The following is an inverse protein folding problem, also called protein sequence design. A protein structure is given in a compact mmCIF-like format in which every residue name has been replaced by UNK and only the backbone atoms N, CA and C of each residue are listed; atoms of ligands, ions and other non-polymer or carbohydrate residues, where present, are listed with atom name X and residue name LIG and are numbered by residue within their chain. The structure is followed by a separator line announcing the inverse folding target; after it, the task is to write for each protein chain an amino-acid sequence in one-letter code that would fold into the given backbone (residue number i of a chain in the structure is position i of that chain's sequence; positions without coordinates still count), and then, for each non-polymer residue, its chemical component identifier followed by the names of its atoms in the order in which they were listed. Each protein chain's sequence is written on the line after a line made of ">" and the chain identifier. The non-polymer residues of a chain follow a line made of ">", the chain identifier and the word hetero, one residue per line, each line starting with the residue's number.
data_IF_961648411268
#
_entry.id   IF_961648411268
#
_cell.length_a   1.000
_cell.length_b   1.000
_cell.length_c   1.000
_cell.angle_alpha   90.00
_cell.angle_beta   90.00
_cell.angle_gamma   90.00
#
_symmetry.space_group_name_H-M   'P 1'
#
loop_
_entity.id
_entity.type
_entity.pdbx_description
1 polymer ?
#
# COMPACT_ATOMS: atom_id res chain seq x y z
N UNK A 1 11.13 33.29 -6.41
CA UNK A 1 10.32 32.35 -5.24
C UNK A 1 10.58 31.42 -5.83
N UNK A 2 11.65 30.58 -4.61
CA UNK A 2 12.00 29.20 -4.86
C UNK A 2 11.30 28.16 -4.25
N UNK A 3 10.20 27.47 -5.15
CA UNK A 3 9.44 26.56 -4.69
C UNK A 3 10.39 25.23 -4.22
N UNK A 4 10.64 24.92 -2.89
CA UNK A 4 10.51 23.56 -2.14
C UNK A 4 12.35 23.55 -1.68
N UNK A 5 13.12 24.08 -0.88
CA UNK A 5 13.74 23.51 0.01
C UNK A 5 13.11 22.77 1.25
N UNK A 6 12.11 22.03 0.78
CA UNK A 6 11.06 21.85 1.57
C UNK A 6 10.48 20.17 1.86
N UNK A 7 10.65 20.22 2.97
CA UNK A 7 10.32 18.39 3.69
C UNK A 7 11.49 17.15 2.94
N UNK A 8 12.45 16.60 3.76
CA UNK A 8 12.97 15.32 3.02
C UNK A 8 12.16 14.10 3.96
N UNK A 9 11.14 14.22 3.95
CA UNK A 9 10.00 12.88 4.47
C UNK A 9 9.42 12.01 3.68
N UNK A 10 8.84 10.85 3.31
CA UNK A 10 7.92 10.33 2.23
C UNK A 10 7.31 9.83 3.43
N UNK A 11 5.85 10.06 3.05
CA UNK A 11 4.18 8.94 3.30
C UNK A 11 4.43 7.74 3.06
N UNK A 12 4.73 6.64 3.88
CA UNK A 12 3.65 5.39 3.60
C UNK A 12 2.82 4.72 4.48
N UNK A 13 1.93 4.66 3.65
CA UNK A 13 0.31 4.16 4.23
C UNK A 13 0.23 2.87 3.62
N UNK A 14 -0.30 2.01 5.05
CA UNK A 14 0.12 0.71 5.15
C UNK A 14 -1.80 -0.02 5.54
N UNK A 15 -2.14 -0.72 4.85
CA UNK A 15 -3.36 -1.45 4.95
C UNK A 15 -3.17 -2.98 5.22
N UNK A 16 -3.60 -3.92 6.72
CA UNK A 16 -3.43 -5.15 6.47
C UNK A 16 -4.53 -5.60 6.42
N UNK A 17 -5.33 -6.40 5.44
CA UNK A 17 -6.52 -6.50 4.70
C UNK A 17 -6.03 -7.94 4.28
N UNK A 18 -7.71 -9.20 4.19
CA UNK A 18 -7.68 -10.52 3.81
C UNK A 18 -7.51 -10.58 2.32
N UNK A 19 -7.06 -11.53 1.65
CA UNK A 19 -6.65 -11.93 0.43
C UNK A 19 -7.83 -11.48 -0.79
N UNK A 20 -8.89 -11.39 -0.50
CA UNK A 20 -9.57 -11.25 -1.61
C UNK A 20 -9.71 -9.46 -1.86
N UNK A 21 -9.49 -8.93 -0.27
CA UNK A 21 -9.30 -6.94 -0.65
C UNK A 21 -8.34 -6.79 -1.37
N UNK A 22 -7.01 -7.62 -0.89
CA UNK A 22 -5.66 -6.72 -1.40
C UNK A 22 -5.39 -6.18 -2.95
N UNK A 23 -6.33 -6.74 -3.78
CA UNK A 23 -5.56 -6.43 -5.54
C UNK A 23 -6.96 -4.87 -5.16
N UNK A 24 -7.88 -4.80 -4.31
CA UNK A 24 -9.14 -3.53 -4.43
C UNK A 24 -7.88 -2.67 -3.69
N UNK A 25 -7.41 -2.69 -2.77
CA UNK A 25 -6.49 -1.55 -2.14
C UNK A 25 -5.39 -1.24 -2.85
N UNK A 26 -4.57 -1.97 -3.49
CA UNK A 26 -3.52 -1.88 -4.52
C UNK A 26 -4.02 -0.76 -5.36
N UNK A 27 -5.42 -1.44 -6.15
CA UNK A 27 -6.06 -0.04 -7.17
C UNK A 27 -6.25 0.88 -6.41
N UNK A 28 -6.62 1.19 -5.30
CA UNK A 28 -7.22 2.36 -4.96
C UNK A 28 -5.73 2.97 -4.14
N UNK A 29 -4.72 2.82 -3.78
CA UNK A 29 -3.63 3.30 -3.72
C UNK A 29 -2.72 3.95 -5.15
N UNK A 30 -3.01 3.00 -6.01
CA UNK A 30 -2.90 4.04 -7.23
C UNK A 30 -3.37 5.11 -8.11
N UNK A 31 -4.82 4.60 -7.47
CA UNK A 31 -5.83 5.83 -8.03
C UNK A 31 -5.54 7.17 -6.96
N UNK A 32 -5.20 6.91 -5.76
CA UNK A 32 -4.71 8.20 -5.13
C UNK A 32 -3.13 8.78 -4.80
N UNK A 33 -2.47 7.85 -6.15
CA UNK A 33 -1.32 8.56 -6.77
C UNK A 33 0.07 7.86 -5.98
N UNK A 34 -0.34 6.50 -5.24
CA UNK A 34 1.05 6.42 -4.80
C UNK A 34 2.63 6.07 -5.84
N UNK A 35 3.56 6.26 -5.44
CA UNK A 35 4.56 6.24 -5.77
C UNK A 35 4.98 4.99 -6.33
N UNK A 36 4.95 4.17 -5.43
CA UNK A 36 5.29 2.87 -5.19
C UNK A 36 4.20 2.03 -4.35
N UNK A 37 4.05 0.52 -4.78
CA UNK A 37 2.95 -0.03 -3.83
C UNK A 37 4.08 -1.01 -3.79
N UNK A 38 3.59 -1.71 -2.53
CA UNK A 38 4.35 -2.99 -1.81
C UNK A 38 3.40 -3.54 -1.58
N UNK A 39 3.58 -4.79 -1.36
CA UNK A 39 2.60 -6.11 -0.91
C UNK A 39 3.56 -7.07 -0.01
N UNK A 40 3.03 -7.78 0.70
CA UNK A 40 3.72 -8.15 2.08
C UNK A 40 3.00 -9.20 2.76
N UNK A 41 2.91 -10.18 3.03
CA UNK A 41 2.80 -11.39 4.25
C UNK A 41 2.43 -10.83 5.41
N UNK A 42 1.53 -10.75 5.97
CA UNK A 42 1.51 -10.23 7.34
C UNK A 42 0.49 -11.00 8.51
N UNK A 43 0.21 -12.04 8.08
CA UNK A 43 -0.16 -13.57 9.25
C UNK A 43 1.14 -14.16 9.81
N UNK A 44 0.91 -14.49 10.64
CA UNK A 44 1.69 -15.13 11.57
C UNK A 44 2.25 -16.60 11.00
N UNK A 45 1.59 -17.41 9.93
CA UNK A 45 2.28 -18.19 9.53
C UNK A 45 2.86 -17.99 8.31
N UNK A 46 4.04 -18.43 8.04
CA UNK A 46 4.98 -18.12 6.84
C UNK A 46 4.42 -18.99 6.36
N UNK A 47 4.16 -19.14 4.58
CA UNK A 47 3.84 -19.13 3.60
C UNK A 47 5.10 -19.46 2.73
N UNK A 48 5.56 -20.79 2.18
CA UNK A 48 6.41 -20.67 0.68
C UNK A 48 5.55 -20.97 -0.21
N UNK A 49 6.13 -20.47 -1.63
CA UNK A 49 5.34 -20.81 -2.74
C UNK A 49 6.13 -21.73 -3.22
N UNK A 50 5.48 -22.19 -3.76
CA UNK A 50 5.76 -23.52 -4.78
C UNK A 50 6.52 -23.12 -5.86
N UNK A 51 7.28 -24.14 -6.48
CA UNK A 51 8.38 -24.34 -7.32
C UNK A 51 8.43 -23.36 -8.90
N UNK A 52 7.34 -22.84 -8.97
CA UNK A 52 7.01 -21.42 -9.72
C UNK A 52 6.18 -20.39 -9.29
N UNK A 53 6.30 -19.09 -9.55
CA UNK A 53 5.61 -17.88 -8.98
C UNK A 53 4.56 -17.55 -9.54
N UNK A 54 3.52 -17.66 -8.45
CA UNK A 54 1.96 -17.49 -8.51
C UNK A 54 1.43 -16.12 -7.88
N UNK A 55 0.79 -15.81 -7.97
CA UNK A 55 -0.32 -15.15 -7.05
C UNK A 55 0.09 -15.24 -5.53
N UNK A 56 0.84 -14.30 -4.68
CA UNK A 56 0.53 -14.67 -3.23
C UNK A 56 -0.94 -15.21 -2.78
N UNK A 57 -0.95 -16.49 -1.44
CA UNK A 57 -1.50 -17.10 -1.08
C UNK A 57 -1.94 -16.91 0.16
N UNK A 58 -1.34 -15.15 1.36
CA UNK A 58 -1.26 -14.83 2.19
C UNK A 58 -2.65 -14.45 2.85
N UNK A 59 -3.07 -15.23 3.45
CA UNK A 59 -4.49 -14.61 3.85
C UNK A 59 -4.83 -13.74 4.29
N UNK A 60 -3.59 -12.76 5.01
CA UNK A 60 -3.51 -11.96 5.58
C UNK A 60 -2.54 -10.63 4.85
N UNK A 61 -2.68 -9.79 4.42
CA UNK A 61 -1.15 -9.08 3.59
C UNK A 61 -1.33 -7.56 3.90
N UNK A 62 0.00 -7.06 3.92
CA UNK A 62 0.20 -5.74 4.31
C UNK A 62 0.43 -5.05 2.68
N UNK A 63 -1.04 -4.22 1.96
CA UNK A 63 -0.37 -3.22 1.08
C UNK A 63 -0.01 -2.05 1.58
N UNK A 64 0.81 -1.40 0.79
CA UNK A 64 1.18 -0.57 1.31
C UNK A 64 1.56 0.50 0.06
N UNK A 65 1.52 1.98 0.26
CA UNK A 65 1.48 2.89 -1.17
C UNK A 65 2.81 3.98 -0.47
N UNK A 66 3.43 4.56 -0.98
CA UNK A 66 4.50 5.33 -1.05
C UNK A 66 4.26 6.89 -1.70
N UNK A 67 3.87 7.47 -1.25
CA UNK A 67 3.75 9.20 -1.20
C UNK A 67 4.52 10.18 -0.93
N UNK A 68 4.62 11.01 -1.94
CA UNK A 68 5.72 12.27 -1.64
C UNK A 68 5.34 13.64 -0.38
N UNK A 69 6.12 14.13 0.38
CA UNK A 69 5.38 14.56 1.17
C UNK A 69 4.37 15.76 1.11
N UNK A 70 4.37 16.49 -0.05
CA UNK A 70 2.78 17.39 -0.31
C UNK A 70 1.91 16.47 -0.76
N UNK A 71 1.66 15.39 -0.39
CA UNK A 71 0.42 14.64 -0.27
C UNK A 71 -1.04 14.53 0.65
N UNK A 72 -1.14 15.42 0.38
CA UNK A 72 -2.89 15.74 1.44
C UNK A 72 -3.79 14.27 1.67
N UNK A 73 -2.74 13.72 2.92
CA UNK A 73 -3.10 12.69 3.64
C UNK A 73 -4.30 12.87 4.34
N UNK A 74 -5.45 13.95 4.78
CA UNK A 74 -6.96 13.70 4.68
C UNK A 74 -7.81 13.23 3.59
N UNK A 75 -7.07 13.35 2.06
CA UNK A 75 -7.75 12.59 1.16
C UNK A 75 -7.57 11.11 0.81
N UNK A 76 -6.63 10.34 1.37
CA UNK A 76 -5.62 8.98 1.51
C UNK A 76 -6.98 8.68 2.06
N UNK A 77 -7.29 8.32 3.84
CA UNK A 77 -7.82 7.25 4.60
C UNK A 77 -9.00 7.43 4.39
N UNK A 78 -10.09 7.97 4.17
CA UNK A 78 -11.57 7.99 3.94
C UNK A 78 -11.88 6.64 2.55
N UNK A 79 -11.09 6.85 1.52
CA UNK A 79 -11.45 6.09 0.47
C UNK A 79 -10.73 4.46 0.67
N UNK A 80 -9.64 4.17 2.14
CA UNK A 80 -8.90 2.92 1.89
C UNK A 80 -9.82 2.52 3.49
N UNK A 81 -10.44 3.03 3.75
CA UNK A 81 -11.19 2.46 5.11
C UNK A 81 -12.91 1.98 4.61
N UNK A 82 -12.95 2.42 2.90
CA UNK A 82 -14.29 2.42 2.07
C UNK A 82 -14.06 0.66 1.38
N UNK A 83 -12.99 0.38 1.50
CA UNK A 83 -12.84 -0.83 0.79
C UNK A 83 -12.84 -2.46 1.70
#
# INVERSE_FOLDING_TARGET
>A
MTKGEGQSHWWRISATVALDAADRVEETLEVLGALAITRMDAGDSPQFDAALPDKPRWALQSVSGLFTPDTDMASIEGPLVAV
#
